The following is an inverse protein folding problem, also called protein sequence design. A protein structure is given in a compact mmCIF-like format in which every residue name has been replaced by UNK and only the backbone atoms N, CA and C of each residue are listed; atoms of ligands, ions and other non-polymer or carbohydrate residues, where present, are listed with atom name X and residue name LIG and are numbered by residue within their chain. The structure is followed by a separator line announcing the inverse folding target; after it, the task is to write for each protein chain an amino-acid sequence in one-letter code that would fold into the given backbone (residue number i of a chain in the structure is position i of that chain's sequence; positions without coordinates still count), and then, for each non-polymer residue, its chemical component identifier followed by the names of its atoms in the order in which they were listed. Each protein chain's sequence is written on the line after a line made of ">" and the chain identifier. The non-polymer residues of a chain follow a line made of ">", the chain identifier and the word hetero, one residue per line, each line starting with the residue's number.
data_IF_039024481360
#
_entry.id   IF_039024481360
#
_cell.length_a   1.000
_cell.length_b   1.000
_cell.length_c   1.000
_cell.angle_alpha   90.00
_cell.angle_beta   90.00
_cell.angle_gamma   90.00
#
_symmetry.space_group_name_H-M   'P 1'
#
loop_
_entity.id
_entity.type
_entity.pdbx_description
1 polymer ?
#
# COMPACT_ATOMS: atom_id res chain seq x y z
N UNK A 1 22.85 -26.67 41.95
CA UNK A 1 22.41 -26.20 41.03
C UNK A 1 21.17 -25.33 41.58
N UNK A 2 20.82 -23.95 41.58
CA UNK A 2 20.00 -23.44 42.80
C UNK A 2 18.67 -23.39 41.57
N UNK A 3 17.57 -23.76 42.33
CA UNK A 3 16.22 -23.54 41.83
C UNK A 3 15.59 -22.10 41.42
N UNK A 4 15.07 -21.64 40.48
CA UNK A 4 14.78 -20.24 39.80
C UNK A 4 13.53 -20.25 40.68
N UNK A 5 13.67 -18.88 41.55
CA UNK A 5 11.86 -18.88 41.88
C UNK A 5 10.85 -18.75 41.45
N UNK A 6 10.00 -18.99 41.55
CA UNK A 6 8.67 -18.59 40.73
C UNK A 6 8.47 -17.33 40.31
N UNK A 7 8.57 -16.50 40.84
CA UNK A 7 8.72 -14.98 40.68
C UNK A 7 10.02 -14.54 40.04
N UNK A 8 11.05 -15.27 39.38
CA UNK A 8 12.09 -14.76 38.73
C UNK A 8 11.58 -15.54 37.07
N UNK A 9 11.14 -16.71 37.39
CA UNK A 9 10.64 -17.64 36.26
C UNK A 9 9.05 -16.49 35.50
N UNK A 10 8.11 -16.03 36.53
CA UNK A 10 7.41 -15.32 35.91
C UNK A 10 7.43 -14.02 34.92
N UNK A 11 8.44 -13.54 36.20
CA UNK A 11 9.00 -12.17 35.46
C UNK A 11 10.36 -12.35 34.01
N UNK A 12 10.47 -13.45 33.65
CA UNK A 12 11.32 -13.85 32.82
C UNK A 12 10.50 -14.00 31.43
N UNK A 13 9.49 -14.74 31.66
CA UNK A 13 8.38 -15.36 30.67
C UNK A 13 7.19 -13.48 30.63
N UNK A 14 7.22 -12.60 31.29
CA UNK A 14 6.81 -11.17 30.97
C UNK A 14 7.78 -10.53 30.24
N UNK A 15 8.90 -10.62 30.58
CA UNK A 15 9.68 -9.56 29.61
C UNK A 15 9.73 -10.42 28.01
N UNK A 16 10.36 -11.49 28.19
CA UNK A 16 9.75 -12.46 26.74
C UNK A 16 9.00 -12.43 25.75
N UNK A 17 7.80 -12.05 26.17
CA UNK A 17 5.88 -11.48 25.92
C UNK A 17 6.11 -10.24 25.57
N UNK A 18 6.78 -9.17 26.13
CA UNK A 18 7.11 -7.79 25.71
C UNK A 18 7.82 -7.23 24.55
N UNK A 19 8.87 -8.11 24.64
CA UNK A 19 9.92 -7.55 23.46
C UNK A 19 9.43 -8.57 22.05
N UNK A 20 8.58 -9.28 22.12
CA UNK A 20 7.98 -10.14 20.76
C UNK A 20 6.75 -8.84 20.44
N UNK A 21 5.94 -7.98 21.29
CA UNK A 21 5.55 -7.27 19.91
C UNK A 21 6.09 -6.07 19.08
N UNK A 22 7.71 -6.34 18.99
CA UNK A 22 8.49 -4.96 18.25
C UNK A 22 8.57 -5.70 16.83
N UNK A 23 8.30 -6.86 16.22
CA UNK A 23 8.78 -7.51 15.22
C UNK A 23 8.04 -6.78 13.76
N UNK A 24 8.57 -6.67 12.57
CA UNK A 24 8.65 -6.24 11.97
C UNK A 24 7.65 -6.93 10.90
N UNK A 25 6.55 -6.60 10.51
CA UNK A 25 5.50 -6.92 9.64
C UNK A 25 5.66 -6.79 7.95
N UNK A 26 5.73 -7.87 7.04
CA UNK A 26 5.86 -7.95 5.85
C UNK A 26 4.74 -8.39 5.25
N UNK A 27 4.21 -7.60 4.10
CA UNK A 27 3.03 -7.17 3.59
C UNK A 27 3.44 -7.56 2.13
N UNK A 28 2.88 -8.62 1.22
CA UNK A 28 3.23 -8.86 0.03
C UNK A 28 1.80 -8.55 -0.91
N UNK A 29 1.88 -8.06 -2.06
CA UNK A 29 0.80 -7.44 -2.67
C UNK A 29 1.07 -7.97 -4.71
N UNK A 30 -0.07 -8.24 -4.69
CA UNK A 30 0.46 -8.90 -6.20
C UNK A 30 1.48 -9.95 -6.56
N UNK A 31 1.26 -10.40 -7.85
CA UNK A 31 1.89 -11.19 -8.91
C UNK A 31 2.89 -11.01 -9.85
N UNK A 32 4.32 -11.54 -9.44
CA UNK A 32 5.28 -11.45 -10.45
C UNK A 32 5.50 -12.94 -10.82
N UNK A 33 5.48 -13.99 -11.81
CA UNK A 33 6.19 -15.56 -12.48
C UNK A 33 7.81 -15.06 -12.32
N UNK A 34 8.19 -16.50 -11.59
CA UNK A 34 9.26 -16.92 -11.33
C UNK A 34 10.09 -16.98 -13.18
N UNK A 35 11.25 -16.96 -12.58
CA UNK A 35 12.21 -17.29 -14.02
C UNK A 35 12.15 -18.23 -14.40
N UNK A 36 11.40 -19.28 -13.54
CA UNK A 36 11.43 -20.85 -14.15
C UNK A 36 9.58 -21.02 -15.17
N UNK A 37 9.15 -20.20 -14.58
CA UNK A 37 8.11 -20.17 -15.56
C UNK A 37 7.90 -19.31 -16.20
N UNK A 38 8.79 -18.30 -16.47
CA UNK A 38 9.31 -17.69 -17.68
C UNK A 38 10.21 -17.98 -18.46
N UNK A 39 10.88 -19.17 -18.18
CA UNK A 39 11.50 -20.06 -18.84
C UNK A 39 10.80 -20.96 -19.86
N UNK A 40 9.56 -21.58 -19.38
CA UNK A 40 9.06 -22.43 -20.56
C UNK A 40 8.52 -21.19 -21.41
N UNK A 41 8.39 -19.67 -21.46
CA UNK A 41 7.84 -18.80 -22.66
C UNK A 41 9.11 -18.70 -23.25
N UNK A 42 8.58 -19.22 -24.86
CA UNK A 42 9.72 -18.71 -25.95
C UNK A 42 9.35 -17.26 -26.70
N UNK A 43 10.01 -16.52 -26.77
CA UNK A 43 10.38 -14.87 -27.38
C UNK A 43 9.94 -14.88 -28.49
N UNK A 44 9.15 -14.87 -29.45
CA UNK A 44 8.87 -14.59 -31.30
C UNK A 44 8.25 -15.97 -31.60
N UNK A 45 7.87 -16.91 -30.31
CA UNK A 45 6.75 -18.10 -30.47
C UNK A 45 5.28 -18.45 -30.37
N UNK A 46 5.64 -18.12 -28.84
CA UNK A 46 4.54 -17.92 -28.35
C UNK A 46 3.29 -16.77 -28.57
N UNK A 47 2.46 -17.31 -28.02
CA UNK A 47 1.19 -16.27 -28.64
C UNK A 47 0.96 -15.71 -26.57
N UNK A 48 -0.10 -14.45 -26.32
CA UNK A 48 -0.85 -14.09 -25.43
C UNK A 48 -1.40 -15.03 -24.91
N UNK A 49 -2.34 -16.26 -25.57
CA UNK A 49 -2.81 -17.40 -25.16
C UNK A 49 -2.26 -18.44 -24.29
N UNK A 50 -0.91 -18.31 -24.90
CA UNK A 50 0.06 -19.64 -24.25
C UNK A 50 0.55 -19.18 -22.94
N UNK A 51 0.91 -17.23 -22.68
CA UNK A 51 1.18 -16.84 -21.61
C UNK A 51 0.32 -16.74 -20.39
N UNK A 52 -0.91 -16.34 -20.91
CA UNK A 52 -1.93 -16.84 -19.85
C UNK A 52 -2.30 -18.20 -18.93
N UNK A 53 -2.14 -19.43 -20.61
CA UNK A 53 -2.13 -20.40 -20.25
C UNK A 53 -1.03 -21.11 -19.06
N UNK A 54 0.18 -20.56 -19.18
CA UNK A 54 1.51 -20.99 -18.55
C UNK A 54 1.03 -20.06 -17.11
N UNK A 55 1.25 -18.92 -17.02
CA UNK A 55 1.32 -17.73 -16.01
C UNK A 55 0.24 -17.19 -15.49
N UNK A 56 -0.76 -17.09 -16.43
CA UNK A 56 -1.81 -16.24 -15.60
C UNK A 56 -2.32 -15.11 -16.42
N UNK A 57 -3.63 -14.70 -16.32
CA UNK A 57 -3.73 -13.30 -17.01
C UNK A 57 -2.92 -11.99 -15.91
N UNK A 58 -2.35 -10.92 -16.02
CA UNK A 58 -2.12 -10.14 -15.15
C UNK A 58 -2.97 -9.12 -14.26
N UNK A 59 -2.74 -9.25 -13.13
CA UNK A 59 -3.82 -8.27 -12.25
C UNK A 59 -4.06 -6.67 -12.79
N UNK A 60 -3.16 -6.48 -13.69
CA UNK A 60 -3.50 -5.25 -14.13
C UNK A 60 -3.08 -5.27 -15.75
N UNK A 61 -3.88 -5.28 -16.38
CA UNK A 61 -3.79 -5.12 -17.82
C UNK A 61 -3.24 -4.26 -18.28
N UNK A 62 -2.91 -4.11 -19.85
CA UNK A 62 -2.32 -3.24 -20.07
C UNK A 62 -4.09 -2.04 -20.27
N UNK A 63 -3.29 -0.61 -19.67
CA UNK A 63 -4.67 0.27 -20.07
C UNK A 63 -5.54 0.06 -21.52
N UNK A 64 -4.84 -0.19 -22.54
CA UNK A 64 -5.49 -0.42 -23.68
C UNK A 64 -5.77 -1.73 -23.90
N UNK A 65 -6.77 -1.87 -24.86
CA UNK A 65 -6.97 -3.47 -25.15
C UNK A 65 -6.06 -3.56 -26.26
N UNK A 66 -5.42 -5.29 -25.91
CA UNK A 66 -4.63 -6.16 -26.54
C UNK A 66 -3.26 -5.07 -26.33
N UNK A 67 -2.84 -4.78 -25.00
CA UNK A 67 -1.64 -4.06 -24.66
C UNK A 67 -0.95 -4.94 -24.14
N UNK A 68 0.45 -4.52 -23.78
CA UNK A 68 1.29 -5.44 -23.17
C UNK A 68 1.03 -5.73 -21.13
N UNK A 69 1.34 -6.90 -21.14
CA UNK A 69 0.77 -6.98 -19.73
C UNK A 69 2.08 -6.78 -18.98
N UNK A 70 2.05 -6.25 -17.78
CA UNK A 70 2.31 -5.93 -16.43
C UNK A 70 1.86 -6.91 -15.06
N UNK A 71 3.01 -7.86 -14.90
CA UNK A 71 2.67 -8.05 -13.53
C UNK A 71 3.81 -7.86 -12.19
N UNK A 72 3.05 -7.32 -11.53
CA UNK A 72 3.48 -6.09 -10.45
C UNK A 72 3.47 -6.72 -9.01
N UNK A 73 4.46 -6.82 -8.14
CA UNK A 73 4.66 -7.20 -7.37
C UNK A 73 5.31 -6.05 -6.39
N UNK A 74 4.46 -6.27 -4.48
CA UNK A 74 5.22 -5.21 -3.84
C UNK A 74 5.29 -5.63 -2.45
N UNK A 75 6.60 -5.87 -1.79
CA UNK A 75 6.72 -6.06 -0.28
C UNK A 75 6.55 -4.61 0.36
N UNK A 76 6.01 -4.84 1.32
CA UNK A 76 5.73 -3.40 2.16
C UNK A 76 6.34 -3.74 3.36
N UNK A 77 7.00 -3.35 4.25
CA UNK A 77 7.61 -3.37 5.24
C UNK A 77 6.92 -2.36 6.69
N UNK A 78 5.91 -2.94 7.83
CA UNK A 78 5.71 -2.39 8.70
C UNK A 78 6.28 -2.49 9.82
N UNK A 79 6.59 -1.47 10.66
CA UNK A 79 7.19 -1.63 11.85
C UNK A 79 6.76 -0.61 12.83
N UNK A 80 6.19 -0.71 13.91
CA UNK A 80 5.45 -0.17 14.97
C UNK A 80 4.45 0.37 14.59
N UNK A 81 4.82 1.86 14.66
CA UNK A 81 4.00 3.30 14.24
C UNK A 81 4.70 3.84 12.97
N UNK A 82 5.62 3.35 12.43
CA UNK A 82 6.21 4.13 11.44
C UNK A 82 5.86 4.31 10.24
N UNK A 83 5.66 5.05 9.14
CA UNK A 83 5.06 5.00 7.90
C UNK A 83 5.79 3.16 7.19
N UNK A 84 4.85 2.57 6.35
CA UNK A 84 5.34 1.74 6.01
C UNK A 84 5.67 2.07 4.58
N UNK A 85 6.62 1.42 4.58
CA UNK A 85 7.97 1.30 3.53
C UNK A 85 7.79 0.42 2.98
N UNK A 86 7.59 0.62 1.07
CA UNK A 86 8.41 -0.55 0.50
C UNK A 86 9.60 -0.89 0.24
N UNK A 87 9.74 -2.03 0.39
CA UNK A 87 11.50 -2.67 0.51
C UNK A 87 12.03 -3.27 -0.39
N UNK A 88 10.52 -3.52 -1.77
CA UNK A 88 10.83 -4.80 -2.76
C UNK A 88 9.62 -4.34 -3.77
N UNK A 89 9.93 -4.13 -5.15
CA UNK A 89 8.87 -3.80 -5.76
C UNK A 89 9.44 -4.27 -7.56
N UNK A 90 9.02 -5.29 -7.76
CA UNK A 90 9.05 -5.80 -8.98
C UNK A 90 8.45 -5.29 -10.13
N UNK A 91 8.18 -4.96 -11.40
CA UNK A 91 7.42 -5.03 -12.45
C UNK A 91 8.03 -5.95 -13.74
N UNK A 92 7.17 -6.86 -14.03
CA UNK A 92 7.46 -7.38 -15.40
C UNK A 92 6.77 -7.48 -16.32
N UNK A 93 7.31 -6.55 -17.23
CA UNK A 93 6.62 -6.47 -18.61
C UNK A 93 6.64 -7.40 -19.59
N UNK A 94 5.61 -8.01 -20.45
CA UNK A 94 5.78 -8.67 -21.29
C UNK A 94 4.89 -7.76 -22.70
N UNK A 95 5.78 -7.80 -23.69
CA UNK A 95 5.10 -6.92 -24.48
C UNK A 95 4.88 -8.33 -25.85
N UNK A 96 4.00 -7.83 -26.87
CA UNK A 96 3.71 -7.68 -27.81
C UNK A 96 3.73 -7.36 -28.94
N UNK A 97 3.67 -8.54 -30.13
CA UNK A 97 3.87 -8.42 -31.60
C UNK A 97 2.12 -7.73 -32.14
N UNK A 98 1.84 -7.05 -33.43
CA UNK A 98 0.92 -6.71 -33.44
C UNK A 98 -0.04 -8.34 -33.99
N UNK A 99 0.49 -9.50 -33.95
CA UNK A 99 -0.21 -10.92 -34.55
C UNK A 99 -0.19 -11.25 -32.41
N UNK A 100 -0.43 -10.94 -31.35
CA UNK A 100 0.07 -11.36 -30.65
C UNK A 100 0.93 -12.03 -30.19
N UNK A 101 1.78 -12.18 -30.55
CA UNK A 101 3.13 -13.05 -30.37
C UNK A 101 4.01 -12.29 -29.42
N UNK A 102 4.61 -12.84 -28.58
CA UNK A 102 5.41 -12.46 -26.88
C UNK A 102 6.85 -11.65 -28.04
N UNK A 103 7.14 -10.54 -28.03
CA UNK A 103 8.06 -9.60 -28.68
C UNK A 103 8.97 -9.61 -27.79
N UNK A 104 8.97 -9.18 -26.58
CA UNK A 104 9.84 -8.91 -25.20
C UNK A 104 9.52 -9.06 -24.10
N UNK A 105 10.68 -9.51 -23.10
CA UNK A 105 9.95 -9.19 -21.49
C UNK A 105 10.95 -8.62 -21.06
N UNK A 106 10.73 -7.86 -19.90
CA UNK A 106 11.56 -7.03 -19.29
C UNK A 106 11.29 -7.14 -17.97
N UNK A 107 12.02 -6.61 -16.62
CA UNK A 107 11.84 -6.84 -15.58
C UNK A 107 12.39 -5.71 -14.74
N UNK A 108 11.24 -4.26 -14.03
CA UNK A 108 11.90 -3.59 -13.43
C UNK A 108 11.87 -3.39 -12.22
N UNK A 109 13.27 -3.36 -11.32
CA UNK A 109 13.03 -3.21 -10.11
C UNK A 109 13.00 -1.56 -9.08
N UNK A 110 12.76 -1.57 -7.88
CA UNK A 110 12.47 -0.05 -6.93
C UNK A 110 13.59 0.45 -7.72
N UNK A 111 14.43 0.48 -7.82
CA UNK A 111 15.88 1.38 -8.30
C UNK A 111 15.16 2.21 -9.79
N UNK A 112 14.95 1.28 -10.57
CA UNK A 112 14.11 1.91 -11.75
C UNK A 112 13.04 2.37 -11.52
N UNK A 113 12.44 3.03 -10.60
CA UNK A 113 11.30 3.86 -10.81
C UNK A 113 11.73 5.04 -10.25
N UNK A 114 10.62 5.55 -11.46
CA UNK A 114 10.69 7.23 -11.50
C UNK A 114 9.57 7.99 -10.27
N UNK A 115 10.69 8.82 -9.57
CA UNK A 115 9.29 9.84 -8.50
C UNK A 115 8.48 10.67 -9.64
N UNK A 116 7.49 10.52 -9.75
CA UNK A 116 5.98 11.05 -10.23
C UNK A 116 5.73 11.89 -9.22
N UNK A 117 5.70 13.44 -9.27
CA UNK A 117 5.08 14.03 -7.76
C UNK A 117 3.85 14.44 -8.23
N UNK A 118 2.86 14.11 -7.62
CA UNK A 118 1.46 13.73 -8.01
C UNK A 118 0.82 15.34 -7.47
N UNK A 119 0.12 16.04 -8.42
CA UNK A 119 0.09 17.77 -8.60
C UNK A 119 -1.05 17.72 -7.31
N UNK A 120 -0.67 18.07 -6.22
CA UNK A 120 -1.95 18.49 -4.73
C UNK A 120 -2.79 19.58 -5.63
N UNK A 121 -3.78 18.79 -5.93
CA UNK A 121 -5.31 19.60 -6.11
C UNK A 121 -5.56 20.07 -4.90
N UNK A 122 -4.88 21.45 -4.20
CA UNK A 122 -5.83 21.82 -2.83
C UNK A 122 -7.14 22.49 -3.01
N UNK A 123 -8.00 22.02 -2.77
CA UNK A 123 -9.31 22.76 -3.13
C UNK A 123 -8.61 23.50 -1.57
N UNK A 124 -9.26 25.22 -1.71
CA UNK A 124 -9.03 26.24 -0.59
C UNK A 124 -10.62 25.89 -0.18
N UNK A 125 -10.72 25.76 1.68
CA UNK A 125 -11.83 25.14 2.21
C UNK A 125 -12.34 26.87 1.56
N UNK A 126 -13.53 26.44 1.21
CA UNK A 126 -14.76 27.58 0.98
C UNK A 126 -14.79 28.76 2.55
N UNK A 127 -14.66 28.38 3.10
CA UNK A 127 -14.35 29.27 5.20
C UNK A 127 -13.20 29.67 5.29
N UNK A 128 -13.25 31.18 4.92
CA UNK A 128 -12.80 32.26 5.49
C UNK A 128 -12.81 32.15 6.73
N UNK A 129 -11.88 31.82 7.45
CA UNK A 129 -11.63 32.77 9.09
C UNK A 129 -12.74 32.38 10.02
N UNK A 130 -13.30 31.62 10.02
CA UNK A 130 -14.05 31.38 11.45
C UNK A 130 -13.03 29.78 12.11
N UNK A 131 -11.93 30.28 13.10
CA UNK A 131 -11.65 29.65 13.76
C UNK A 131 -12.33 28.73 14.49
N UNK A 132 -12.30 27.56 15.10
CA UNK A 132 -12.81 26.48 15.99
C UNK A 132 -13.21 27.28 17.45
N UNK A 133 -12.54 27.90 17.57
CA UNK A 133 -12.34 28.44 19.24
C UNK A 133 -13.19 29.89 19.15
N UNK A 134 -13.38 30.37 18.01
CA UNK A 134 -14.32 31.57 17.59
C UNK A 134 -15.80 30.93 17.65
N UNK A 135 -15.94 29.99 16.72
CA UNK A 135 -17.14 29.20 16.73
C UNK A 135 -17.82 28.58 18.02
N UNK A 136 -17.33 28.29 18.81
CA UNK A 136 -17.29 27.74 20.26
C UNK A 136 -17.68 29.35 20.98
N UNK A 137 -16.99 30.10 21.03
CA UNK A 137 -17.12 31.26 22.24
C UNK A 137 -17.77 32.30 21.50
N UNK A 138 -18.54 32.40 20.38
CA UNK A 138 -19.49 33.04 19.69
C UNK A 138 -20.95 33.02 20.19
N UNK A 139 -21.20 31.50 20.59
CA UNK A 139 -22.39 31.21 21.15
C UNK A 139 -22.53 31.50 22.28
N UNK A 140 -21.51 31.48 23.27
CA UNK A 140 -21.57 31.73 25.08
C UNK A 140 -21.52 32.91 25.12
N UNK A 141 -23.04 33.78 25.45
CA UNK A 141 -23.62 34.86 26.05
C UNK A 141 -24.66 35.73 25.13
N UNK A 142 -25.25 35.46 24.13
CA UNK A 142 -26.34 35.40 23.33
C UNK A 142 -27.68 35.06 24.52
N UNK A 143 -27.56 35.75 25.32
CA UNK A 143 -29.23 35.70 26.01
C UNK A 143 -29.81 37.34 25.93
N UNK A 144 -30.82 36.92 25.48
CA UNK A 144 -32.07 37.95 25.19
C UNK A 144 -32.43 38.26 26.26
N UNK A 145 -32.36 38.82 27.43
CA UNK A 145 -33.48 39.46 28.70
C UNK A 145 -34.78 39.40 28.31
N UNK A 146 -34.89 39.90 27.17
CA UNK A 146 -36.38 40.02 26.53
C UNK A 146 -37.05 38.75 27.44
N UNK A 147 -36.39 37.19 26.78
CA UNK A 147 -36.81 36.00 26.71
C UNK A 147 -37.21 35.44 28.53
N UNK A 148 -36.93 36.50 29.27
CA UNK A 148 -37.01 36.22 30.62
C UNK A 148 -38.15 37.10 31.29
N UNK A 149 -39.22 37.89 30.75
CA UNK A 149 -39.69 38.80 31.31
C UNK A 149 -41.09 38.27 30.45
N UNK A 150 -41.51 37.57 30.01
CA UNK A 150 -42.28 36.64 28.73
C UNK A 150 -42.93 35.66 29.10
N UNK A 151 -42.82 35.30 30.41
CA UNK A 151 -43.18 33.95 30.56
C UNK A 151 -43.87 34.11 32.07
N UNK A 152 -45.10 34.25 31.68
CA UNK A 152 -46.76 34.48 32.39
C UNK A 152 -47.23 33.01 32.18
#
# INVERSE_FOLDING_TARGET
>A
MAGLSKAKLGLAVLVLCAVSACAAVYRNHGYVPSEEELAEIVVGVDSRATVDDVIGEPSAGGLLQGGDYYYVRSRVRHFGMLEPQVVERQVLAISFDSNDVVQNIERFGLEDGRIVPLARRVTSSSVEGKGFLRQLLGNLGNFDPTSIFNQE
#
